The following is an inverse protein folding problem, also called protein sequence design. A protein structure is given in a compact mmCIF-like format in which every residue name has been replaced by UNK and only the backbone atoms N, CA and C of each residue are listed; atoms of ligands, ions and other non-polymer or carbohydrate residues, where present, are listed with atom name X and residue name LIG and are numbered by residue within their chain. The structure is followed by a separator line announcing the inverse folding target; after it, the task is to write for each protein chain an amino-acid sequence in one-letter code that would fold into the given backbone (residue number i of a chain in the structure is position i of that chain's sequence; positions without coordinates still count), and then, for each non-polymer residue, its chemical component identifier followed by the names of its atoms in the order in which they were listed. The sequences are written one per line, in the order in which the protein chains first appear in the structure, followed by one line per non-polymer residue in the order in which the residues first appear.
data_IF_443674180534
#
_entry.id   IF_443674180534
#
_cell.length_a   1.000
_cell.length_b   1.000
_cell.length_c   1.000
_cell.angle_alpha   90.00
_cell.angle_beta   90.00
_cell.angle_gamma   90.00
#
_symmetry.space_group_name_H-M   'P 1'
#
loop_
_entity.id
_entity.type
_entity.pdbx_description
1 polymer ?
#
# COMPACT_ATOMS: atom_id res chain seq x y z
N UNK A 1 -15.34 -1.09 29.11
CA UNK A 1 -15.15 -1.85 28.33
C UNK A 1 -14.26 -0.52 27.22
N UNK A 2 -12.97 -0.57 26.83
CA UNK A 2 -12.24 0.15 26.58
C UNK A 2 -12.95 0.04 24.78
N UNK A 3 -12.13 1.05 23.79
CA UNK A 3 -12.76 0.54 22.18
C UNK A 3 -11.30 -0.24 21.78
N UNK A 4 -11.40 -1.54 22.12
CA UNK A 4 -10.92 -2.70 22.12
C UNK A 4 -10.27 -3.03 20.38
N UNK A 5 -11.10 -2.78 19.91
CA UNK A 5 -11.84 -3.14 18.05
C UNK A 5 -11.53 -1.85 17.56
N UNK A 6 -10.63 -0.99 17.57
CA UNK A 6 -10.10 0.17 16.58
C UNK A 6 -8.11 -0.03 16.08
N UNK A 7 -8.11 -1.60 16.13
CA UNK A 7 -7.05 -1.79 15.10
C UNK A 7 -8.05 -2.05 13.54
N UNK A 8 -8.44 -0.56 13.17
CA UNK A 8 -8.27 -1.10 11.44
C UNK A 8 -6.90 -0.67 10.89
N UNK A 9 -6.57 -2.31 10.33
CA UNK A 9 -5.39 -2.55 10.18
C UNK A 9 -5.22 -1.76 8.87
N UNK A 10 -3.89 -1.23 8.09
CA UNK A 10 -3.26 -0.22 7.36
C UNK A 10 -4.04 -1.20 5.79
N UNK A 11 -4.53 -2.62 5.76
CA UNK A 11 -5.25 -3.32 4.46
C UNK A 11 -6.92 -2.66 4.71
N UNK A 12 -7.45 -2.29 5.78
CA UNK A 12 -9.00 -2.08 6.13
C UNK A 12 -8.82 -0.83 5.48
N UNK A 13 -7.90 0.21 5.63
CA UNK A 13 -8.11 1.48 6.00
C UNK A 13 -7.96 1.46 4.21
N UNK A 14 -6.97 0.78 3.68
CA UNK A 14 -6.35 1.15 2.22
C UNK A 14 -7.55 0.41 1.28
N UNK A 15 -8.37 -0.40 1.49
CA UNK A 15 -9.59 -0.77 1.21
C UNK A 15 -10.55 -0.23 0.67
N UNK A 16 -11.03 0.00 2.03
CA UNK A 16 -12.18 1.02 2.67
C UNK A 16 -11.78 2.24 1.38
N UNK A 17 -10.69 3.19 1.65
CA UNK A 17 -10.49 4.23 0.72
C UNK A 17 -9.99 3.95 -0.76
N UNK A 18 -9.72 2.98 -0.83
CA UNK A 18 -9.09 2.82 -2.37
C UNK A 18 -9.22 2.13 -2.99
N UNK A 19 -9.70 0.93 -2.32
CA UNK A 19 -10.20 -0.29 -3.04
C UNK A 19 -11.44 -0.10 -4.12
N UNK A 20 -11.05 -0.57 -5.41
CA UNK A 20 -12.01 -1.26 -6.10
C UNK A 20 -12.72 -2.13 -5.37
N UNK A 21 -14.09 -1.99 -5.54
CA UNK A 21 -15.03 -2.72 -5.46
C UNK A 21 -14.97 -4.78 -5.35
N UNK A 22 -13.93 -5.18 -4.81
CA UNK A 22 -13.19 -6.38 -5.49
C UNK A 22 -12.83 -7.24 -4.30
N UNK A 23 -13.55 -8.15 -4.53
CA UNK A 23 -13.65 -9.03 -3.30
C UNK A 23 -11.89 -9.88 -3.14
N UNK A 24 -10.87 -9.41 -4.13
CA UNK A 24 -9.73 -10.43 -4.22
C UNK A 24 -8.94 -8.74 -3.98
N UNK A 25 -8.60 -7.90 -3.13
CA UNK A 25 -7.73 -6.78 -3.51
C UNK A 25 -6.56 -7.37 -2.81
N UNK A 26 -6.35 -7.76 -1.96
CA UNK A 26 -5.34 -8.59 -1.38
C UNK A 26 -4.55 -8.84 -2.52
N UNK A 27 -5.37 -10.16 -3.13
CA UNK A 27 -4.27 -11.20 -4.12
C UNK A 27 -3.69 -9.94 -5.39
N UNK A 28 -4.21 -8.99 -5.66
CA UNK A 28 -4.03 -7.95 -6.91
C UNK A 28 -2.90 -7.40 -6.37
N UNK A 29 -2.94 -6.80 -5.27
CA UNK A 29 -1.99 -6.21 -4.90
C UNK A 29 -0.78 -6.82 -4.48
N UNK A 30 -0.94 -8.08 -3.91
CA UNK A 30 0.13 -8.61 -3.83
C UNK A 30 0.68 -9.59 -5.22
N UNK A 31 0.02 -9.50 -6.05
CA UNK A 31 0.45 -10.03 -7.55
C UNK A 31 1.07 -8.47 -8.29
N UNK A 32 0.67 -7.47 -8.29
CA UNK A 32 1.09 -6.19 -8.32
C UNK A 32 2.77 -6.14 -7.57
N UNK A 33 2.86 -6.35 -6.31
CA UNK A 33 4.09 -6.14 -6.03
C UNK A 33 5.01 -7.02 -6.90
N UNK A 34 5.20 -8.27 -6.26
CA UNK A 34 5.72 -9.38 -7.03
C UNK A 34 6.01 -8.96 -8.72
N UNK A 35 5.26 -8.01 -9.23
CA UNK A 35 5.74 -7.39 -10.33
C UNK A 35 6.07 -6.36 -10.48
N UNK A 36 6.76 -5.56 -9.37
CA UNK A 36 6.93 -4.00 -8.93
C UNK A 36 8.86 -4.06 -8.51
N UNK A 37 9.44 -4.17 -9.83
CA UNK A 37 11.04 -4.27 -10.01
C UNK A 37 11.77 -3.70 -8.69
N UNK A 38 11.23 -2.34 -8.51
CA UNK A 38 11.68 -1.45 -7.50
C UNK A 38 11.57 -2.32 -6.07
N UNK A 39 10.77 -3.17 -6.03
CA UNK A 39 10.31 -3.66 -4.69
C UNK A 39 11.95 -5.07 -4.37
N UNK A 40 11.46 -5.58 -5.57
CA UNK A 40 12.28 -6.87 -5.90
C UNK A 40 13.50 -7.12 -5.02
N UNK A 41 13.48 -8.45 -3.92
CA UNK A 41 14.16 -8.66 -3.44
C UNK A 41 14.37 -8.16 -1.79
N UNK A 42 13.27 -7.55 -1.74
CA UNK A 42 13.11 -6.56 -0.45
C UNK A 42 12.00 -7.63 0.47
N UNK A 43 11.55 -8.51 -0.42
CA UNK A 43 10.70 -9.59 0.37
C UNK A 43 10.64 -10.63 -0.45
N UNK A 44 10.17 -11.89 0.14
CA UNK A 44 10.29 -13.26 -0.04
C UNK A 44 9.00 -14.05 -0.52
N UNK A 45 8.79 -15.16 -1.07
CA UNK A 45 7.42 -15.56 -1.22
C UNK A 45 7.13 -16.09 -0.10
N UNK A 46 7.46 -16.07 1.11
CA UNK A 46 6.82 -16.32 2.67
C UNK A 46 5.78 -15.09 2.96
N UNK A 47 6.64 -13.83 2.37
CA UNK A 47 6.21 -12.40 2.90
C UNK A 47 5.12 -12.26 1.81
N UNK A 48 5.20 -13.08 0.33
CA UNK A 48 4.01 -12.50 -0.02
C UNK A 48 2.66 -13.28 0.12
N UNK A 49 3.38 -14.50 0.24
CA UNK A 49 2.33 -15.46 0.86
C UNK A 49 1.14 -14.87 1.97
N UNK A 50 2.55 -14.56 2.77
CA UNK A 50 1.88 -14.08 4.34
C UNK A 50 1.13 -12.76 4.35
N UNK A 51 1.27 -12.09 3.57
CA UNK A 51 0.09 -10.66 2.80
C UNK A 51 -1.13 -11.04 2.89
N UNK A 52 -1.02 -12.19 2.09
CA UNK A 52 -2.09 -12.73 0.62
C UNK A 52 -3.01 -12.96 1.44
N UNK A 53 -2.67 -14.10 2.65
CA UNK A 53 -3.24 -14.85 3.60
C UNK A 53 -3.86 -13.93 5.10
N UNK A 54 -3.13 -12.61 5.18
CA UNK A 54 -3.74 -12.13 5.65
C UNK A 54 -3.39 -12.44 7.60
N UNK A 55 -2.17 -12.77 6.93
CA UNK A 55 -1.32 -13.65 8.75
C UNK A 55 -0.11 -13.13 9.21
N UNK A 56 -0.22 -11.52 8.39
CA UNK A 56 0.80 -10.65 8.56
C UNK A 56 0.26 -9.30 8.77
N UNK A 57 0.52 -8.13 9.46
CA UNK A 57 -0.45 -6.94 9.30
C UNK A 57 0.86 -5.99 8.39
N UNK A 58 -0.10 -5.30 7.49
CA UNK A 58 0.84 -4.59 6.15
C UNK A 58 1.15 -3.18 6.99
N UNK A 59 2.60 -3.11 5.77
CA UNK A 59 3.35 -1.99 6.13
C UNK A 59 3.61 -0.87 5.23
N UNK A 60 4.98 -0.98 4.92
CA UNK A 60 5.81 0.12 3.93
C UNK A 60 5.66 -0.05 2.52
N UNK A 61 6.43 -1.73 2.58
CA UNK A 61 6.09 -1.96 1.28
C UNK A 61 4.56 -2.21 0.73
N UNK A 62 3.62 -2.78 1.70
CA UNK A 62 2.03 -2.86 0.71
C UNK A 62 1.44 -1.22 0.36
N UNK A 63 1.97 0.28 1.42
CA UNK A 63 1.81 1.07 1.27
C UNK A 63 2.43 1.99 0.03
N UNK A 64 3.45 1.42 -0.21
CA UNK A 64 4.31 1.80 -1.17
C UNK A 64 3.86 1.48 -2.68
N UNK A 65 3.49 0.06 -2.60
CA UNK A 65 2.57 -0.59 -3.88
C UNK A 65 1.16 -0.43 -4.05
N UNK A 66 0.55 0.19 -3.12
CA UNK A 66 -0.81 0.82 -3.08
C UNK A 66 -0.73 1.95 -4.10
N UNK A 67 -0.09 2.44 -3.51
CA UNK A 67 -0.09 4.31 -4.33
C UNK A 67 0.14 4.10 -6.08
N UNK A 68 1.20 3.39 -6.62
CA UNK A 68 1.12 3.47 -7.95
C UNK A 68 0.23 2.03 -8.73
N UNK A 69 -0.26 1.15 -7.74
CA UNK A 69 -1.48 0.24 -7.89
C UNK A 69 -2.76 1.04 -8.05
N UNK A 70 -3.08 2.23 -7.34
CA UNK A 70 -4.16 2.80 -6.82
C UNK A 70 -3.96 4.25 -8.08
N UNK A 71 -3.06 4.43 -8.76
CA UNK A 71 -2.64 5.70 -9.10
C UNK A 71 -2.68 7.02 -8.22
N UNK A 72 -2.58 6.82 -6.78
CA UNK A 72 -2.97 8.21 -6.17
C UNK A 72 -1.78 7.82 -5.14
N UNK A 73 -1.53 9.10 -4.87
CA UNK A 73 -0.58 9.60 -3.51
C UNK A 73 -1.36 8.90 -2.16
N UNK A 74 -0.33 8.41 -1.77
CA UNK A 74 -1.07 7.87 0.06
C UNK A 74 -0.06 8.83 0.78
N UNK A 75 -0.71 9.80 1.82
CA UNK A 75 0.23 10.55 2.82
C UNK A 75 -0.58 9.42 4.21
N UNK A 76 0.72 8.96 4.91
CA UNK A 76 0.70 8.59 6.44
C UNK A 76 1.29 9.76 7.23
N UNK A 77 0.41 9.60 8.04
CA UNK A 77 0.73 10.58 9.36
C UNK A 77 1.07 9.84 10.96
N UNK A 78 2.06 10.48 11.49
CA UNK A 78 2.80 9.63 12.41
C UNK A 78 1.89 10.89 14.04
N UNK A 79 0.79 10.25 14.62
CA UNK A 79 0.31 11.25 15.67
C UNK A 79 1.03 10.70 16.96
N UNK A 80 1.05 12.00 17.86
CA UNK A 80 1.55 11.79 19.15
C UNK A 80 0.17 11.13 19.78
N UNK A 81 0.74 11.21 21.49
CA UNK A 81 -0.37 10.91 22.21
C UNK A 81 -1.72 11.87 22.33
N UNK A 82 -1.19 13.29 21.84
CA UNK A 82 -2.45 14.07 22.13
C UNK A 82 -2.85 14.13 20.80
N UNK A 83 -2.88 13.64 19.64
CA UNK A 83 -3.44 13.96 18.29
C UNK A 83 -2.91 14.48 17.40
N UNK A 84 -1.23 14.98 17.81
CA UNK A 84 -1.07 16.11 17.00
C UNK A 84 0.18 15.65 15.89
N UNK A 85 -0.23 16.00 14.45
CA UNK A 85 1.02 15.24 13.84
C UNK A 85 2.69 15.88 14.01
N UNK A 86 3.24 14.52 14.14
CA UNK A 86 4.53 14.47 14.38
C UNK A 86 5.59 14.37 13.15
N UNK A 87 4.80 13.39 12.32
CA UNK A 87 5.47 13.32 10.94
C UNK A 87 4.52 12.74 9.82
N UNK A 88 4.90 13.59 8.58
CA UNK A 88 3.99 13.12 7.39
C UNK A 88 5.06 12.44 6.36
N UNK A 89 5.00 10.96 5.86
CA UNK A 89 5.53 10.71 4.83
C UNK A 89 4.47 10.32 3.64
N UNK A 90 5.23 10.93 2.24
CA UNK A 90 3.91 10.47 1.10
C UNK A 90 4.53 9.75 0.18
N UNK A 91 4.23 8.66 -0.09
CA UNK A 91 3.98 7.46 -1.18
C UNK A 91 3.81 7.89 -2.50
N UNK A 92 4.12 9.13 -3.17
CA UNK A 92 3.79 9.22 -4.53
C UNK A 92 3.66 8.27 -5.73
N UNK A 93 3.05 8.52 -6.53
CA UNK A 93 2.87 8.13 -7.79
C UNK A 93 4.30 8.81 -8.84
N UNK A 94 5.01 7.76 -9.28
CA UNK A 94 5.87 8.45 -10.33
C UNK A 94 4.69 8.48 -11.85
N UNK A 95 5.42 9.91 -11.82
CA UNK A 95 5.06 10.50 -12.82
C UNK A 95 5.12 9.86 -14.06
N UNK A 96 4.41 9.22 -15.32
CA UNK A 96 4.14 8.79 -15.73
C UNK A 96 5.02 9.00 -17.21
N UNK A 97 6.71 9.03 -16.93
CA UNK A 97 7.77 9.99 -17.81
C UNK A 97 7.14 8.95 -19.41
N UNK A 98 6.10 8.94 -19.75
CA UNK A 98 6.07 8.44 -21.13
C UNK A 98 6.63 9.45 -21.82
N UNK A 99 7.49 9.40 -22.80
CA UNK A 99 8.52 9.91 -23.50
C UNK A 99 7.78 9.31 -24.58
N UNK A 100 6.39 9.55 -25.20
CA UNK A 100 6.47 8.88 -26.82
C UNK A 100 7.17 10.32 -27.48
N UNK A 101 8.37 9.84 -27.90
CA UNK A 101 9.04 9.62 -29.09
C UNK A 101 8.10 8.90 -30.23
N UNK A 102 7.54 9.26 -30.96
CA UNK A 102 7.34 9.40 -32.20
C UNK A 102 8.05 9.31 -33.36
N UNK A 103 8.44 8.45 -33.99
CA UNK A 103 8.87 8.80 -35.49
C UNK A 103 8.46 8.70 -36.24
N UNK A 104 7.98 9.49 -37.61
CA UNK A 104 7.58 9.67 -38.50
C UNK A 104 7.98 8.41 -39.77
#
# INVERSE_FOLDING_TARGET
MAPEEASSSLYRRLHFSLGLFTADYTSLLTEFMNDLEVIHGLFNADYITSTRDRTIEWGELELFAASPFHKSSIEVKTLNDNCKVMSTFTYTVPQATKKTVWHD
#
